data_IF_813501313866
#
_entry.id   IF_813501313866
#
_cell.length_a   1.000
_cell.length_b   1.000
_cell.length_c   1.000
_cell.angle_alpha   90.00
_cell.angle_beta   90.00
_cell.angle_gamma   90.00
#
_symmetry.space_group_name_H-M   'P 1'
#
loop_
_entity.id
_entity.type
_entity.pdbx_description
1 polymer ?
#
# COMPACT_ATOMS: atom_id res chain seq x y z
N UNK A 5 -15.13 -6.59 -15.78
CA UNK A 5 -13.73 -6.99 -15.50
C UNK A 5 -13.69 -8.40 -14.89
N UNK A 6 -12.94 -9.30 -15.53
CA UNK A 6 -12.55 -10.52 -14.86
C UNK A 6 -12.23 -10.18 -13.37
N UNK A 7 -11.64 -9.00 -13.11
CA UNK A 7 -11.25 -8.63 -11.72
C UNK A 7 -12.48 -8.38 -10.83
N UNK A 8 -13.40 -7.50 -11.27
CA UNK A 8 -14.67 -7.29 -10.53
C UNK A 8 -15.39 -8.63 -10.30
N UNK A 9 -15.71 -9.33 -11.39
CA UNK A 9 -16.42 -10.63 -11.31
C UNK A 9 -15.82 -11.58 -10.28
N UNK A 10 -14.53 -11.84 -10.38
CA UNK A 10 -13.90 -12.80 -9.49
C UNK A 10 -13.86 -12.27 -8.07
N UNK A 11 -13.80 -10.96 -7.91
CA UNK A 11 -13.69 -10.41 -6.56
C UNK A 11 -15.04 -10.49 -5.86
N UNK A 12 -16.09 -10.14 -6.59
CA UNK A 12 -17.46 -10.41 -6.16
C UNK A 12 -17.53 -11.86 -5.67
N UNK A 13 -17.04 -12.80 -6.48
CA UNK A 13 -17.05 -14.21 -6.11
C UNK A 13 -16.28 -14.54 -4.83
N UNK A 14 -15.21 -13.81 -4.54
CA UNK A 14 -14.30 -14.18 -3.42
C UNK A 14 -14.63 -13.45 -2.13
N UNK A 15 -15.52 -12.44 -2.22
CA UNK A 15 -15.98 -11.70 -1.04
C UNK A 15 -16.60 -12.66 -0.03
N UNK A 16 -16.13 -12.58 1.19
CA UNK A 16 -16.54 -13.52 2.21
C UNK A 16 -15.40 -14.42 2.58
N UNK A 17 -14.55 -14.75 1.61
CA UNK A 17 -13.59 -15.83 1.78
C UNK A 17 -12.22 -15.35 2.14
N UNK A 18 -11.53 -16.22 2.87
CA UNK A 18 -10.12 -16.07 3.18
C UNK A 18 -9.33 -15.95 1.86
N UNK A 19 -8.32 -15.08 1.85
CA UNK A 19 -7.45 -14.90 0.71
C UNK A 19 -6.08 -14.51 1.20
N UNK A 20 -5.04 -14.91 0.44
CA UNK A 20 -3.67 -14.39 0.64
C UNK A 20 -3.42 -13.26 -0.35
N UNK A 21 -2.67 -12.25 0.10
CA UNK A 21 -2.25 -11.15 -0.77
C UNK A 21 -0.76 -10.91 -0.60
N UNK A 22 -0.08 -10.77 -1.74
CA UNK A 22 1.31 -10.33 -1.80
C UNK A 22 1.32 -8.86 -2.27
N UNK A 23 1.90 -7.98 -1.44
CA UNK A 23 2.07 -6.54 -1.74
C UNK A 23 3.57 -6.22 -1.80
N UNK A 24 4.05 -5.60 -2.88
CA UNK A 24 5.50 -5.48 -3.10
C UNK A 24 6.14 -6.83 -3.40
N UNK A 29 0.99 -11.83 4.49
CA UNK A 29 -0.37 -11.53 5.03
C UNK A 29 -1.53 -12.24 4.36
N UNK A 30 -2.47 -12.69 5.18
CA UNK A 30 -3.70 -13.30 4.71
C UNK A 30 -4.88 -12.83 5.59
N UNK A 31 -6.08 -12.83 5.02
CA UNK A 31 -7.32 -12.52 5.77
C UNK A 31 -8.57 -12.50 4.90
N UNK A 32 -9.71 -12.23 5.49
CA UNK A 32 -10.98 -12.36 4.77
C UNK A 32 -11.22 -11.17 3.85
N UNK A 33 -11.51 -11.43 2.57
CA UNK A 33 -11.85 -10.31 1.68
C UNK A 33 -13.19 -9.70 2.10
N UNK A 34 -13.14 -8.76 3.03
CA UNK A 34 -14.35 -8.03 3.45
C UNK A 34 -14.99 -7.22 2.33
N UNK A 35 -14.22 -6.36 1.66
CA UNK A 35 -14.76 -5.62 0.51
C UNK A 35 -13.67 -5.05 -0.39
N UNK A 36 -14.09 -4.44 -1.50
CA UNK A 36 -13.14 -3.96 -2.49
C UNK A 36 -13.75 -2.99 -3.51
N UNK A 37 -12.89 -2.33 -4.29
CA UNK A 37 -13.32 -1.57 -5.48
C UNK A 37 -12.17 -1.39 -6.49
N UNK A 38 -12.32 -0.40 -7.38
CA UNK A 38 -11.36 -0.17 -8.45
C UNK A 38 -9.96 0.22 -7.95
N UNK A 39 -9.91 0.89 -6.81
CA UNK A 39 -8.65 1.38 -6.25
C UNK A 39 -8.09 0.47 -5.15
N UNK A 40 -8.95 -0.03 -4.24
CA UNK A 40 -8.47 -0.76 -3.05
C UNK A 40 -9.21 -2.03 -2.69
N UNK A 41 -8.63 -2.78 -1.73
CA UNK A 41 -9.32 -3.88 -1.07
C UNK A 41 -9.21 -3.84 0.45
N UNK A 42 -10.33 -4.20 1.07
CA UNK A 42 -10.45 -4.16 2.50
C UNK A 42 -10.40 -5.58 2.98
N UNK A 43 -9.44 -5.87 3.85
CA UNK A 43 -9.35 -7.15 4.51
C UNK A 43 -9.81 -7.02 5.96
N UNK A 44 -10.40 -8.11 6.45
CA UNK A 44 -10.94 -8.23 7.80
C UNK A 44 -10.20 -9.40 8.46
N UNK A 45 -9.91 -9.25 9.76
CA UNK A 45 -9.32 -10.33 10.57
C UNK A 45 -8.06 -10.85 9.94
N UNK A 46 -6.98 -10.08 10.08
CA UNK A 46 -5.73 -10.30 9.34
C UNK A 46 -4.70 -11.08 10.18
N UNK A 47 -4.14 -12.13 9.56
CA UNK A 47 -3.17 -13.03 10.22
C UNK A 47 -1.83 -13.08 9.50
N UNK A 48 -0.83 -13.45 10.25
CA UNK A 48 0.53 -13.54 9.83
C UNK A 48 1.02 -14.90 10.33
N UNK A 49 2.10 -15.45 9.77
CA UNK A 49 2.62 -16.76 10.18
C UNK A 49 2.83 -16.88 11.70
N UNK A 50 2.94 -15.73 12.38
CA UNK A 50 3.13 -15.70 13.83
C UNK A 50 1.82 -15.43 14.59
N UNK A 51 0.86 -14.75 13.97
CA UNK A 51 -0.44 -14.60 14.61
C UNK A 51 -1.29 -13.48 14.04
N UNK A 52 -2.15 -12.93 14.91
CA UNK A 52 -2.97 -11.79 14.51
C UNK A 52 -2.11 -10.62 14.11
N UNK A 53 -2.70 -9.78 13.29
CA UNK A 53 -2.08 -8.54 12.92
C UNK A 53 -3.03 -7.35 12.96
N UNK A 54 -4.31 -7.51 12.68
CA UNK A 54 -5.22 -6.37 12.76
C UNK A 54 -6.68 -6.60 12.48
N UNK A 55 -7.53 -5.87 13.19
CA UNK A 55 -8.96 -5.90 12.94
C UNK A 55 -9.22 -5.74 11.43
N UNK A 56 -8.48 -4.86 10.75
CA UNK A 56 -8.71 -4.61 9.32
C UNK A 56 -7.45 -4.16 8.58
N UNK A 57 -7.58 -4.02 7.26
CA UNK A 57 -6.46 -3.59 6.42
C UNK A 57 -6.90 -3.07 5.07
N UNK A 58 -6.34 -1.95 4.69
CA UNK A 58 -6.60 -1.38 3.39
C UNK A 58 -5.39 -1.57 2.52
N UNK A 59 -5.62 -1.84 1.24
CA UNK A 59 -4.54 -2.10 0.30
C UNK A 59 -4.92 -1.65 -1.08
N UNK A 60 -4.01 -0.96 -1.75
CA UNK A 60 -4.28 -0.41 -3.07
C UNK A 60 -3.98 -1.46 -4.11
N UNK A 61 -4.81 -1.53 -5.13
CA UNK A 61 -4.61 -2.52 -6.16
C UNK A 61 -3.27 -2.34 -6.87
N UNK A 62 -2.85 -1.09 -7.09
CA UNK A 62 -1.56 -0.75 -7.72
C UNK A 62 -0.39 -1.56 -7.21
N UNK A 63 -0.27 -1.74 -5.91
CA UNK A 63 0.92 -2.38 -5.35
C UNK A 63 0.71 -3.81 -4.93
N UNK A 64 -0.30 -4.46 -5.51
CA UNK A 64 -0.54 -5.89 -5.25
C UNK A 64 0.02 -6.69 -6.41
N UNK A 65 0.77 -7.73 -6.05
CA UNK A 65 1.33 -8.68 -7.00
C UNK A 65 0.28 -9.69 -7.45
N UNK A 66 -0.24 -10.42 -6.48
CA UNK A 66 -1.30 -11.37 -6.73
C UNK A 66 -2.16 -11.57 -5.52
N UNK A 67 -3.43 -11.85 -5.77
CA UNK A 67 -4.35 -12.23 -4.73
C UNK A 67 -4.75 -13.66 -4.98
N UNK A 68 -4.78 -14.43 -3.92
CA UNK A 68 -5.02 -15.83 -4.04
C UNK A 68 -6.04 -16.32 -3.03
N UNK A 69 -6.96 -17.16 -3.50
CA UNK A 69 -8.08 -17.67 -2.70
C UNK A 69 -7.73 -19.02 -2.16
N UNK A 70 -7.93 -19.21 -0.88
CA UNK A 70 -7.57 -20.43 -0.22
C UNK A 70 -8.82 -21.30 0.03
N UNK B 5 -4.93 -9.34 -31.14
CA UNK B 5 -3.71 -9.50 -30.29
C UNK B 5 -3.27 -10.94 -30.41
N UNK B 6 -1.98 -11.15 -30.69
CA UNK B 6 -1.37 -12.48 -30.57
C UNK B 6 -1.61 -12.97 -29.13
N UNK B 7 -1.50 -12.03 -28.19
CA UNK B 7 -1.77 -12.30 -26.77
C UNK B 7 -3.15 -12.90 -26.51
N UNK B 8 -4.19 -12.25 -27.05
CA UNK B 8 -5.55 -12.79 -26.92
C UNK B 8 -5.61 -14.20 -27.53
N UNK B 9 -5.25 -14.29 -28.82
CA UNK B 9 -5.23 -15.54 -29.60
C UNK B 9 -4.58 -16.69 -28.83
N UNK B 10 -3.40 -16.44 -28.30
CA UNK B 10 -2.61 -17.50 -27.69
C UNK B 10 -3.22 -17.93 -26.35
N UNK B 11 -3.62 -16.95 -25.57
CA UNK B 11 -4.18 -17.23 -24.26
C UNK B 11 -5.46 -18.03 -24.39
N UNK B 12 -6.30 -17.66 -25.37
CA UNK B 12 -7.46 -18.50 -25.74
C UNK B 12 -7.02 -19.96 -25.88
N UNK B 13 -6.00 -20.21 -26.70
CA UNK B 13 -5.54 -21.59 -26.97
C UNK B 13 -5.00 -22.24 -25.72
N UNK B 14 -4.42 -21.43 -24.85
CA UNK B 14 -3.79 -21.94 -23.62
C UNK B 14 -4.79 -22.19 -22.49
N UNK B 15 -5.99 -21.60 -22.65
CA UNK B 15 -7.04 -21.71 -21.64
C UNK B 15 -7.36 -23.17 -21.40
N UNK B 16 -7.21 -23.60 -20.15
CA UNK B 16 -7.41 -24.99 -19.77
C UNK B 16 -6.12 -25.73 -19.49
N UNK B 17 -5.05 -25.33 -20.17
CA UNK B 17 -3.78 -26.01 -20.05
C UNK B 17 -2.99 -25.49 -18.87
N UNK B 18 -2.20 -26.36 -18.28
CA UNK B 18 -1.27 -25.99 -17.23
C UNK B 18 -0.23 -24.98 -17.78
N UNK B 19 -0.02 -23.90 -17.03
CA UNK B 19 0.89 -22.84 -17.40
C UNK B 19 1.72 -22.45 -16.20
N UNK B 20 2.97 -22.01 -16.44
CA UNK B 20 3.79 -21.33 -15.42
C UNK B 20 3.88 -19.83 -15.72
N UNK B 21 4.06 -19.03 -14.67
CA UNK B 21 4.05 -17.58 -14.79
C UNK B 21 5.17 -16.96 -13.98
N UNK B 22 5.75 -15.89 -14.51
CA UNK B 22 6.72 -15.07 -13.78
C UNK B 22 6.18 -13.66 -13.52
N UNK B 23 6.10 -13.33 -12.22
CA UNK B 23 5.83 -11.96 -11.71
C UNK B 23 6.92 -11.61 -10.66
N UNK B 24 7.58 -10.47 -10.82
CA UNK B 24 8.76 -10.16 -9.99
C UNK B 24 10.05 -10.78 -10.54
N UNK B 29 5.47 -20.47 -9.06
CA UNK B 29 4.02 -20.72 -9.14
C UNK B 29 3.55 -21.20 -10.52
N UNK B 30 2.71 -22.22 -10.49
CA UNK B 30 2.13 -22.79 -11.71
C UNK B 30 0.68 -23.28 -11.47
N UNK B 31 -0.16 -23.20 -12.50
CA UNK B 31 -1.50 -23.77 -12.42
C UNK B 31 -2.22 -23.77 -13.77
N UNK B 32 -3.52 -23.97 -13.78
CA UNK B 32 -4.28 -24.06 -15.02
C UNK B 32 -4.82 -22.72 -15.41
N UNK B 33 -4.58 -22.28 -16.63
CA UNK B 33 -5.09 -20.97 -17.03
C UNK B 33 -6.57 -21.13 -17.12
N UNK B 34 -7.25 -20.68 -16.09
CA UNK B 34 -8.69 -20.81 -16.10
C UNK B 34 -9.28 -19.78 -17.04
N UNK B 35 -8.90 -18.52 -16.86
CA UNK B 35 -9.52 -17.44 -17.60
C UNK B 35 -8.64 -16.21 -17.55
N UNK B 36 -9.00 -15.19 -18.33
CA UNK B 36 -8.19 -14.00 -18.47
C UNK B 36 -8.93 -12.86 -19.16
N UNK B 37 -8.35 -11.68 -19.10
CA UNK B 37 -8.77 -10.54 -19.93
C UNK B 37 -7.58 -9.57 -20.03
N UNK B 38 -7.80 -8.36 -20.57
CA UNK B 38 -6.74 -7.33 -20.66
C UNK B 38 -5.98 -7.10 -19.31
N UNK B 39 -6.68 -6.75 -18.23
CA UNK B 39 -6.01 -6.35 -16.98
C UNK B 39 -5.38 -7.51 -16.18
N UNK B 40 -6.02 -8.68 -16.17
CA UNK B 40 -5.61 -9.81 -15.31
C UNK B 40 -5.75 -11.18 -15.95
N UNK B 41 -5.12 -12.16 -15.31
CA UNK B 41 -5.38 -13.55 -15.60
C UNK B 41 -5.72 -14.30 -14.29
N UNK B 42 -6.43 -15.42 -14.45
CA UNK B 42 -6.90 -16.23 -13.34
C UNK B 42 -6.38 -17.64 -13.48
N UNK B 43 -5.69 -18.12 -12.45
CA UNK B 43 -5.18 -19.49 -12.40
C UNK B 43 -6.02 -20.34 -11.49
N UNK B 44 -6.10 -21.63 -11.80
CA UNK B 44 -6.83 -22.62 -11.02
C UNK B 44 -5.84 -23.67 -10.61
N UNK B 45 -6.08 -24.30 -9.47
CA UNK B 45 -5.19 -25.34 -8.92
C UNK B 45 -3.75 -24.86 -8.99
N UNK B 46 -3.46 -23.73 -8.33
CA UNK B 46 -2.11 -23.21 -8.28
C UNK B 46 -1.25 -24.02 -7.32
N UNK B 47 -0.23 -24.69 -7.86
CA UNK B 47 0.79 -25.34 -7.02
C UNK B 47 2.15 -24.66 -7.15
N UNK B 48 2.98 -24.94 -6.15
CA UNK B 48 4.39 -24.59 -6.11
C UNK B 48 5.12 -25.93 -6.17
N UNK B 49 6.45 -25.90 -6.04
CA UNK B 49 7.26 -27.14 -5.96
C UNK B 49 6.92 -27.99 -4.75
N UNK B 50 6.67 -27.33 -3.62
CA UNK B 50 6.47 -28.02 -2.33
C UNK B 50 5.06 -28.61 -2.28
N UNK B 51 4.08 -27.89 -2.81
CA UNK B 51 2.75 -28.44 -2.87
C UNK B 51 1.72 -27.50 -3.44
N UNK B 52 0.51 -27.62 -2.92
CA UNK B 52 -0.58 -26.78 -3.37
C UNK B 52 -0.43 -25.46 -2.65
N UNK B 53 -0.86 -24.39 -3.31
CA UNK B 53 -0.82 -23.08 -2.70
C UNK B 53 -2.18 -22.47 -2.58
N UNK B 54 -3.12 -22.76 -3.46
CA UNK B 54 -4.45 -22.23 -3.23
C UNK B 54 -5.42 -22.33 -4.37
N UNK B 55 -6.70 -22.41 -4.03
CA UNK B 55 -7.73 -22.78 -4.96
C UNK B 55 -7.64 -21.96 -6.25
N UNK B 56 -7.46 -20.65 -6.15
CA UNK B 56 -7.32 -19.82 -7.35
C UNK B 56 -6.33 -18.70 -7.12
N UNK B 57 -6.03 -17.95 -8.20
CA UNK B 57 -5.11 -16.84 -8.13
C UNK B 57 -5.37 -15.85 -9.23
N UNK B 58 -5.60 -14.61 -8.85
CA UNK B 58 -5.60 -13.52 -9.81
C UNK B 58 -4.20 -12.95 -9.95
N UNK B 59 -3.90 -12.43 -11.14
CA UNK B 59 -2.58 -11.82 -11.39
C UNK B 59 -2.71 -10.76 -12.45
N UNK B 60 -2.19 -9.57 -12.17
CA UNK B 60 -2.26 -8.44 -13.10
C UNK B 60 -1.23 -8.63 -14.17
N UNK B 61 -1.55 -8.20 -15.37
CA UNK B 61 -0.66 -8.42 -16.50
C UNK B 61 0.52 -7.45 -16.47
N UNK B 62 0.28 -6.24 -15.98
CA UNK B 62 1.31 -5.21 -15.87
C UNK B 62 2.54 -5.68 -15.10
N UNK B 63 2.37 -6.64 -14.19
CA UNK B 63 3.48 -7.21 -13.40
C UNK B 63 3.90 -8.60 -13.86
N UNK B 64 3.46 -9.01 -15.06
CA UNK B 64 3.85 -10.33 -15.55
C UNK B 64 5.06 -10.19 -16.47
N UNK B 65 6.12 -10.92 -16.15
CA UNK B 65 7.31 -10.99 -16.97
C UNK B 65 7.01 -11.82 -18.20
N UNK B 66 6.76 -13.09 -17.95
CA UNK B 66 6.46 -14.02 -19.00
C UNK B 66 5.52 -15.10 -18.53
N UNK B 67 4.64 -15.52 -19.42
CA UNK B 67 3.82 -16.69 -19.20
C UNK B 67 4.30 -17.78 -20.11
N UNK B 68 4.14 -19.01 -19.66
CA UNK B 68 4.67 -20.10 -20.39
C UNK B 68 3.80 -21.35 -20.27
N UNK B 69 3.31 -21.81 -21.42
CA UNK B 69 2.57 -23.07 -21.52
C UNK B 69 3.49 -24.25 -21.32
N UNK B 70 3.20 -25.11 -20.36
CA UNK B 70 4.04 -26.27 -20.11
C UNK B 70 3.70 -27.42 -21.07
N UNK C 5 -16.27 6.21 -2.28
CA UNK C 5 -14.86 5.66 -2.25
C UNK C 5 -14.71 4.76 -1.06
N UNK C 6 -14.62 3.45 -1.31
CA UNK C 6 -14.30 2.48 -0.26
C UNK C 6 -13.21 3.10 0.60
N UNK C 7 -12.19 3.71 -0.05
CA UNK C 7 -11.09 4.31 0.72
C UNK C 7 -11.59 5.42 1.64
N UNK C 8 -12.37 6.36 1.10
CA UNK C 8 -12.90 7.43 1.95
C UNK C 8 -13.77 6.84 3.05
N UNK C 9 -14.83 6.11 2.66
CA UNK C 9 -15.76 5.46 3.60
C UNK C 9 -15.02 4.81 4.75
N UNK C 10 -14.05 3.98 4.42
CA UNK C 10 -13.31 3.21 5.42
C UNK C 10 -12.43 4.09 6.30
N UNK C 11 -11.80 5.10 5.70
CA UNK C 11 -10.92 6.01 6.45
C UNK C 11 -11.70 6.86 7.50
N UNK C 12 -12.89 7.33 7.11
CA UNK C 12 -13.83 7.96 8.07
C UNK C 12 -13.95 7.14 9.36
N UNK C 13 -14.31 5.87 9.22
CA UNK C 13 -14.62 5.02 10.37
C UNK C 13 -13.40 4.73 11.23
N UNK C 14 -12.21 4.74 10.62
CA UNK C 14 -10.94 4.51 11.35
C UNK C 14 -10.40 5.78 12.05
N UNK C 15 -10.96 6.95 11.67
CA UNK C 15 -10.52 8.22 12.27
C UNK C 15 -10.74 8.20 13.77
N UNK C 16 -9.69 8.52 14.52
CA UNK C 16 -9.73 8.43 15.96
C UNK C 16 -8.97 7.23 16.48
N UNK C 17 -8.85 6.18 15.67
CA UNK C 17 -8.29 4.94 16.17
C UNK C 17 -6.86 4.79 15.77
N UNK C 18 -6.09 4.17 16.64
CA UNK C 18 -4.70 3.81 16.39
C UNK C 18 -4.57 2.95 15.12
N UNK C 19 -3.65 3.30 14.22
CA UNK C 19 -3.48 2.54 12.97
C UNK C 19 -2.03 2.26 12.65
N UNK C 20 -1.74 1.30 11.78
CA UNK C 20 -0.36 1.08 11.33
C UNK C 20 -0.25 1.27 9.84
N UNK C 21 0.93 1.71 9.42
CA UNK C 21 1.19 2.06 8.02
C UNK C 21 2.50 1.48 7.57
N UNK C 22 2.50 0.96 6.34
CA UNK C 22 3.73 0.61 5.65
C UNK C 22 3.87 1.63 4.56
N UNK C 23 5.02 2.32 4.58
CA UNK C 23 5.36 3.41 3.65
C UNK C 23 6.73 3.13 3.04
N UNK C 24 6.76 2.82 1.73
CA UNK C 24 8.01 2.35 1.06
C UNK C 24 8.22 0.83 1.17
N UNK C 29 6.02 2.48 11.66
CA UNK C 29 5.36 3.65 12.23
C UNK C 29 3.88 3.40 12.44
N UNK C 30 3.43 3.71 13.66
CA UNK C 30 2.04 3.58 14.06
C UNK C 30 1.65 4.84 14.85
N UNK C 31 0.35 5.17 14.84
CA UNK C 31 -0.20 6.28 15.59
C UNK C 31 -1.64 6.55 15.19
N UNK C 32 -2.32 7.44 15.92
CA UNK C 32 -3.77 7.72 15.72
C UNK C 32 -4.11 8.49 14.44
N UNK C 33 -5.14 8.11 13.74
CA UNK C 33 -5.40 8.75 12.47
C UNK C 33 -6.12 10.08 12.68
N UNK C 34 -5.39 11.20 12.63
CA UNK C 34 -6.01 12.52 12.76
C UNK C 34 -6.93 12.82 11.58
N UNK C 35 -6.37 12.92 10.38
CA UNK C 35 -7.20 13.18 9.18
C UNK C 35 -6.56 12.62 7.89
N UNK C 36 -7.25 12.85 6.78
CA UNK C 36 -6.91 12.30 5.49
C UNK C 36 -7.69 13.03 4.38
N UNK C 37 -7.12 12.99 3.18
CA UNK C 37 -7.84 13.28 1.96
C UNK C 37 -7.13 12.52 0.83
N UNK C 38 -7.54 12.76 -0.42
CA UNK C 38 -6.96 12.09 -1.59
C UNK C 38 -5.42 12.03 -1.55
N UNK C 39 -4.77 13.18 -1.35
CA UNK C 39 -3.29 13.29 -1.46
C UNK C 39 -2.51 12.68 -0.28
N UNK C 40 -2.92 12.99 0.95
CA UNK C 40 -2.19 12.55 2.16
C UNK C 40 -3.06 12.05 3.31
N UNK C 41 -2.40 11.50 4.32
CA UNK C 41 -3.01 11.26 5.61
C UNK C 41 -2.14 11.83 6.72
N UNK C 42 -2.80 12.19 7.81
CA UNK C 42 -2.17 12.80 8.93
C UNK C 42 -2.29 11.91 10.15
N UNK C 43 -1.17 11.54 10.73
CA UNK C 43 -1.13 10.71 11.92
C UNK C 43 -0.70 11.50 13.15
N UNK C 44 -1.43 11.31 14.26
CA UNK C 44 -1.20 12.00 15.52
C UNK C 44 -0.57 11.05 16.51
N UNK C 45 0.33 11.60 17.33
CA UNK C 45 1.02 10.86 18.39
C UNK C 45 1.69 9.64 17.83
N UNK C 46 2.55 9.86 16.84
CA UNK C 46 3.24 8.80 16.16
C UNK C 46 4.22 8.14 17.08
N UNK C 47 4.32 6.82 16.93
CA UNK C 47 5.10 5.96 17.78
C UNK C 47 5.97 4.99 16.96
N UNK C 48 7.11 4.68 17.53
CA UNK C 48 8.00 3.67 17.04
C UNK C 48 7.92 2.48 17.99
N UNK C 49 8.49 1.36 17.59
CA UNK C 49 8.75 0.25 18.52
C UNK C 49 9.60 0.74 19.70
N UNK C 50 10.63 1.54 19.41
CA UNK C 50 11.61 1.98 20.42
C UNK C 50 11.07 3.09 21.33
N UNK C 51 10.00 3.78 20.90
CA UNK C 51 9.45 4.89 21.67
C UNK C 51 8.71 5.86 20.79
N UNK C 52 8.44 7.05 21.32
CA UNK C 52 7.76 8.13 20.56
C UNK C 52 8.52 8.53 19.34
N UNK C 53 7.80 9.07 18.35
CA UNK C 53 8.42 9.67 17.17
C UNK C 53 7.96 11.12 16.83
N UNK C 54 7.09 11.73 17.61
CA UNK C 54 6.82 13.14 17.41
C UNK C 54 5.37 13.46 17.16
N UNK C 55 5.01 14.68 17.55
CA UNK C 55 3.62 15.09 17.66
C UNK C 55 2.75 14.60 16.51
N UNK C 56 3.18 14.82 15.27
CA UNK C 56 2.35 14.49 14.11
C UNK C 56 3.13 13.97 12.93
N UNK C 57 2.42 13.51 11.90
CA UNK C 57 3.08 12.98 10.72
C UNK C 57 2.19 12.99 9.52
N UNK C 58 2.69 13.61 8.46
CA UNK C 58 2.02 13.60 7.18
C UNK C 58 2.56 12.44 6.40
N UNK C 59 1.69 11.84 5.60
CA UNK C 59 2.08 10.79 4.69
C UNK C 59 1.21 10.83 3.45
N UNK C 60 1.88 10.84 2.28
CA UNK C 60 1.20 10.92 1.00
C UNK C 60 0.80 9.52 0.61
N UNK C 61 -0.43 9.35 0.15
CA UNK C 61 -0.94 8.00 -0.12
C UNK C 61 -0.17 7.25 -1.20
N UNK C 62 0.43 7.96 -2.15
CA UNK C 62 1.21 7.34 -3.24
C UNK C 62 2.24 6.33 -2.74
N UNK C 63 3.01 6.69 -1.71
CA UNK C 63 4.04 5.79 -1.19
C UNK C 63 3.54 4.88 -0.04
N UNK C 64 2.23 4.77 0.14
CA UNK C 64 1.67 3.89 1.18
C UNK C 64 1.26 2.54 0.58
N UNK C 65 1.86 1.48 1.14
CA UNK C 65 1.57 0.09 0.79
C UNK C 65 0.22 -0.36 1.37
N UNK C 66 0.12 -0.30 2.69
CA UNK C 66 -1.11 -0.60 3.37
C UNK C 66 -1.20 0.13 4.66
N UNK C 67 -2.44 0.34 5.04
CA UNK C 67 -2.80 0.91 6.31
C UNK C 67 -3.59 -0.15 7.04
N UNK C 68 -3.62 -0.06 8.34
CA UNK C 68 -4.19 -1.11 9.10
C UNK C 68 -4.75 -0.63 10.42
N UNK C 69 -6.04 -0.82 10.59
CA UNK C 69 -6.72 -0.56 11.85
C UNK C 69 -6.31 -1.59 12.92
N UNK C 70 -5.85 -1.11 14.07
CA UNK C 70 -5.51 -2.00 15.19
C UNK C 70 -6.67 -2.09 16.17
N UNK D 5 -6.05 21.93 0.52
CA UNK D 5 -5.40 20.61 0.66
C UNK D 5 -5.16 20.41 2.14
N UNK D 6 -5.39 19.17 2.63
CA UNK D 6 -4.94 18.78 3.97
C UNK D 6 -3.43 19.09 4.02
N UNK D 7 -2.72 18.92 2.90
CA UNK D 7 -1.29 19.15 2.91
C UNK D 7 -0.93 20.63 3.09
N UNK D 8 -1.67 21.52 2.39
CA UNK D 8 -1.48 22.96 2.55
C UNK D 8 -1.81 23.33 3.98
N UNK D 9 -3.04 23.01 4.40
CA UNK D 9 -3.50 23.26 5.78
C UNK D 9 -2.43 22.99 6.82
N UNK D 10 -1.86 21.80 6.77
CA UNK D 10 -1.01 21.33 7.84
C UNK D 10 0.33 22.01 7.73
N UNK D 11 0.89 22.06 6.53
CA UNK D 11 2.20 22.67 6.36
C UNK D 11 2.20 24.16 6.76
N UNK D 12 1.08 24.84 6.54
CA UNK D 12 0.88 26.19 7.08
C UNK D 12 1.10 26.16 8.59
N UNK D 13 0.39 25.25 9.27
CA UNK D 13 0.43 25.16 10.72
C UNK D 13 1.80 24.76 11.21
N UNK D 14 2.47 23.88 10.46
CA UNK D 14 3.77 23.36 10.89
C UNK D 14 4.88 24.35 10.66
N UNK D 15 4.62 25.33 9.81
CA UNK D 15 5.57 26.41 9.54
C UNK D 15 5.99 27.05 10.88
N UNK D 16 7.30 27.16 11.12
CA UNK D 16 7.84 27.66 12.37
C UNK D 16 8.43 26.56 13.23
N UNK D 17 7.90 25.35 13.08
CA UNK D 17 8.25 24.24 13.98
C UNK D 17 9.32 23.35 13.38
N UNK D 18 10.22 22.87 14.22
CA UNK D 18 11.23 21.89 13.85
C UNK D 18 10.54 20.66 13.28
N UNK D 19 11.04 20.14 12.16
CA UNK D 19 10.47 18.92 11.53
C UNK D 19 11.54 17.99 11.00
N UNK D 20 11.22 16.71 10.91
CA UNK D 20 12.12 15.74 10.28
C UNK D 20 11.51 15.37 8.96
N UNK D 21 12.37 15.01 8.03
CA UNK D 21 11.92 14.68 6.67
C UNK D 21 12.67 13.46 6.15
N UNK D 22 11.94 12.62 5.42
CA UNK D 22 12.52 11.46 4.76
C UNK D 22 12.46 11.68 3.24
N UNK D 23 13.64 11.79 2.63
CA UNK D 23 13.80 11.95 1.18
C UNK D 23 14.44 10.67 0.61
N UNK D 24 13.64 9.80 -0.01
CA UNK D 24 14.11 8.47 -0.43
C UNK D 24 14.09 7.43 0.69
N UNK D 29 17.69 13.94 7.81
CA UNK D 29 17.84 15.39 8.02
C UNK D 29 16.67 16.04 8.74
N UNK D 30 17.01 16.93 9.67
CA UNK D 30 16.00 17.76 10.37
C UNK D 30 16.34 19.28 10.40
N UNK D 31 15.30 20.09 10.50
CA UNK D 31 15.43 21.50 10.78
C UNK D 31 14.10 22.21 10.77
N UNK D 32 14.11 23.51 11.03
CA UNK D 32 12.87 24.29 11.07
C UNK D 32 12.30 24.54 9.69
N UNK D 33 10.98 24.39 9.54
CA UNK D 33 10.34 24.56 8.23
C UNK D 33 10.08 26.04 7.96
N UNK D 34 10.91 26.66 7.14
CA UNK D 34 10.80 28.07 6.85
C UNK D 34 9.69 28.39 5.87
N UNK D 35 9.54 27.58 4.83
CA UNK D 35 8.44 27.79 3.90
C UNK D 35 8.30 26.63 2.94
N UNK D 36 7.19 26.64 2.20
CA UNK D 36 6.84 25.59 1.27
C UNK D 36 5.85 26.05 0.19
N UNK D 37 5.82 25.33 -0.92
CA UNK D 37 4.68 25.39 -1.89
C UNK D 37 4.45 24.01 -2.53
N UNK D 38 3.57 23.93 -3.54
CA UNK D 38 3.16 22.65 -4.16
C UNK D 38 4.31 21.77 -4.72
N UNK D 39 5.48 22.37 -4.95
CA UNK D 39 6.63 21.65 -5.51
C UNK D 39 7.81 21.44 -4.52
N UNK D 40 8.01 22.38 -3.58
CA UNK D 40 9.16 22.32 -2.62
C UNK D 40 8.83 22.70 -1.17
N UNK D 41 9.74 22.31 -0.27
CA UNK D 41 9.81 22.88 1.05
C UNK D 41 11.24 23.32 1.35
N UNK D 42 11.34 24.33 2.22
CA UNK D 42 12.60 24.94 2.55
C UNK D 42 12.81 24.89 4.04
N UNK D 43 14.01 24.54 4.46
CA UNK D 43 14.31 24.35 5.87
C UNK D 43 15.39 25.31 6.32
N UNK D 44 15.26 25.83 7.55
CA UNK D 44 16.32 26.63 8.15
C UNK D 44 17.06 25.79 9.20
N UNK D 45 18.22 26.24 9.61
CA UNK D 45 18.93 25.62 10.74
C UNK D 45 19.04 24.08 10.67
N UNK D 46 19.54 23.54 9.56
CA UNK D 46 19.49 22.10 9.33
C UNK D 46 20.59 21.39 10.08
N UNK D 47 20.22 20.35 10.85
CA UNK D 47 21.16 19.54 11.63
C UNK D 47 21.05 18.04 11.26
N UNK D 48 22.16 17.35 11.46
CA UNK D 48 22.21 15.89 11.49
C UNK D 48 22.55 15.55 12.94
N UNK D 49 22.59 14.26 13.28
CA UNK D 49 22.90 13.83 14.65
C UNK D 49 24.29 14.25 15.12
N UNK D 50 25.18 14.58 14.17
CA UNK D 50 26.58 14.92 14.49
C UNK D 50 26.79 16.42 14.65
N UNK D 51 25.99 17.21 13.94
CA UNK D 51 26.07 18.64 14.07
C UNK D 51 25.20 19.37 13.08
N UNK D 52 25.48 20.66 12.95
CA UNK D 52 24.78 21.50 11.98
C UNK D 52 25.22 21.08 10.59
N UNK D 53 24.35 21.30 9.61
CA UNK D 53 24.67 20.97 8.21
C UNK D 53 24.56 22.14 7.23
N UNK D 54 23.67 23.10 7.43
CA UNK D 54 23.54 24.16 6.45
C UNK D 54 22.47 25.17 6.76
N UNK D 55 22.76 26.43 6.47
CA UNK D 55 21.86 27.52 6.81
C UNK D 55 20.48 27.15 6.31
N UNK D 56 20.38 26.70 5.07
CA UNK D 56 19.09 26.35 4.47
C UNK D 56 19.17 25.05 3.67
N UNK D 57 18.01 24.61 3.19
CA UNK D 57 17.92 23.40 2.40
C UNK D 57 16.65 23.33 1.63
N UNK D 58 16.77 23.09 0.33
CA UNK D 58 15.62 22.88 -0.52
C UNK D 58 15.43 21.39 -0.78
N UNK D 59 14.19 20.98 -0.87
CA UNK D 59 13.82 19.59 -1.03
C UNK D 59 12.51 19.59 -1.76
N UNK D 60 12.41 18.81 -2.83
CA UNK D 60 11.17 18.74 -3.60
C UNK D 60 10.24 17.68 -3.03
N UNK D 61 8.94 17.93 -3.08
CA UNK D 61 7.93 17.02 -2.52
C UNK D 61 7.88 15.68 -3.21
N UNK D 62 8.23 15.67 -4.51
CA UNK D 62 8.36 14.46 -5.30
C UNK D 62 9.13 13.40 -4.53
N UNK D 63 10.38 13.72 -4.16
CA UNK D 63 11.27 12.75 -3.49
C UNK D 63 11.10 12.61 -1.94
N UNK D 64 10.01 13.14 -1.38
CA UNK D 64 9.74 13.09 0.09
C UNK D 64 8.73 12.02 0.49
N UNK D 65 9.19 11.09 1.31
CA UNK D 65 8.38 9.96 1.79
C UNK D 65 7.37 10.42 2.89
N UNK D 66 7.92 10.94 3.99
CA UNK D 66 7.09 11.52 5.04
C UNK D 66 7.71 12.72 5.70
N UNK D 67 6.83 13.55 6.27
CA UNK D 67 7.24 14.68 7.10
C UNK D 67 6.61 14.57 8.46
N UNK D 68 7.40 14.96 9.44
CA UNK D 68 7.09 14.72 10.77
C UNK D 68 7.46 15.90 11.65
N UNK D 69 6.49 16.33 12.45
CA UNK D 69 6.62 17.47 13.34
C UNK D 69 7.23 17.04 14.66
N UNK D 70 8.09 17.88 15.22
CA UNK D 70 8.71 17.61 16.49
C UNK D 70 8.26 18.59 17.60
#
# INVERSE_FOLDING_TARGET
XGXESLLEKVLKEWKGHKVAVSVGGDHSFTGTLEDFDEEVILLKDVVDVIGNRGKQMLIGLEDINWIMLLE
XGXESLLEKVLKEWKGHKVAVSVGGDHSFTGTLEDFDEEVILLKDVVDVIGNRGKQMLIGLEDINWIMLLE
XGXESLLEKVLKEWKGHKVAVSVGGDHSFTGTLEDFDEEVILLKDVVDVIGNRGKQMLIGLEDINWIMLLE
XGXESLLEKVLKEWKGHKVAVSVGGDHSFTGTLEDFDEEVILLKDVVDVIGNRGKQMLIGLEDINWIMLLE
#
